data_IF_381462616135
#
_entry.id   IF_381462616135
#
_cell.length_a   1.000
_cell.length_b   1.000
_cell.length_c   1.000
_cell.angle_alpha   90.00
_cell.angle_beta   90.00
_cell.angle_gamma   90.00
#
_symmetry.space_group_name_H-M   'P 1'
#
loop_
_entity.id
_entity.type
_entity.pdbx_description
1 polymer ?
#
# COMPACT_ATOMS: atom_id res chain seq x y z
N UNK A 1 -9.98 24.48 -1.13
CA UNK A 1 -9.66 25.18 -0.79
C UNK A 1 -8.78 24.36 0.00
N UNK A 2 -7.07 25.74 0.50
CA UNK A 2 -6.19 24.70 1.17
C UNK A 2 -6.64 24.12 2.73
N UNK A 3 -6.20 23.40 3.04
CA UNK A 3 -6.64 22.90 4.47
C UNK A 3 -6.20 24.03 5.93
N UNK A 4 -6.97 24.35 6.55
CA UNK A 4 -6.36 24.81 7.45
C UNK A 4 -5.49 24.43 8.67
N UNK A 5 -5.66 23.30 8.94
CA UNK A 5 -4.36 22.51 9.35
C UNK A 5 -3.15 22.10 8.20
N UNK A 6 -1.79 22.73 9.31
CA UNK A 6 -0.84 22.84 8.57
C UNK A 6 -0.27 21.46 8.15
N UNK A 7 -0.55 20.08 8.73
CA UNK A 7 -0.23 19.20 8.39
C UNK A 7 -0.87 18.36 6.73
N UNK A 8 -1.95 18.95 7.02
CA UNK A 8 -2.85 18.67 5.84
C UNK A 8 -2.94 19.50 4.97
N UNK A 9 -2.56 20.44 5.14
CA UNK A 9 -2.00 21.66 4.07
C UNK A 9 -0.35 20.92 3.16
N UNK A 10 0.33 20.52 4.02
CA UNK A 10 1.47 19.57 3.84
C UNK A 10 1.45 18.85 2.34
N UNK A 11 0.49 17.56 3.25
CA UNK A 11 0.25 16.47 1.99
C UNK A 11 -0.70 17.10 0.95
N UNK A 12 -1.89 18.27 1.26
CA UNK A 12 -2.75 18.68 -0.07
C UNK A 12 -1.93 18.96 -1.17
N UNK A 13 -0.29 19.81 -0.44
CA UNK A 13 0.87 20.74 -1.87
C UNK A 13 1.51 19.53 -2.22
N UNK A 14 1.95 18.53 -1.58
CA UNK A 14 2.56 16.99 -2.30
C UNK A 14 1.55 16.31 -3.02
N UNK A 15 0.35 15.78 -2.61
CA UNK A 15 -0.32 15.31 -3.57
C UNK A 15 -0.50 15.88 -5.16
N UNK A 16 0.07 14.71 -6.09
CA UNK A 16 -0.21 14.53 -6.90
C UNK A 16 -1.35 14.73 -8.38
N UNK A 17 -1.29 15.86 -8.73
CA UNK A 17 -2.91 16.12 -9.16
C UNK A 17 -3.22 15.63 -10.54
N UNK A 18 -2.18 14.55 -11.31
CA UNK A 18 -2.38 13.48 -11.99
C UNK A 18 -2.89 11.86 -11.54
N UNK A 19 -2.74 12.17 -9.53
CA UNK A 19 -3.16 10.90 -9.24
C UNK A 19 -4.97 10.54 -9.83
N UNK A 20 -5.20 9.39 -9.56
CA UNK A 20 -6.15 8.60 -9.88
C UNK A 20 -7.73 9.25 -9.15
N UNK A 21 -8.49 9.32 -9.84
CA UNK A 21 -9.93 10.05 -9.29
C UNK A 21 -10.17 9.40 -8.08
N UNK A 22 -10.55 7.99 -8.03
CA UNK A 22 -10.74 6.92 -6.67
C UNK A 22 -9.76 7.77 -5.52
N UNK A 23 -8.60 7.89 -5.97
CA UNK A 23 -7.36 8.00 -4.70
C UNK A 23 -7.42 9.38 -4.58
N UNK A 24 -7.56 10.29 -5.29
CA UNK A 24 -8.17 12.26 -5.33
C UNK A 24 -9.11 12.02 -3.98
N UNK A 25 -10.64 11.12 -4.45
CA UNK A 25 -11.66 11.40 -3.67
C UNK A 25 -11.51 10.92 -2.47
N UNK A 26 -10.61 9.50 -2.12
CA UNK A 26 -10.34 9.16 -0.85
C UNK A 26 -9.25 10.23 0.40
N UNK A 27 -8.25 10.86 -0.96
CA UNK A 27 -7.37 11.68 -0.14
C UNK A 27 -8.16 12.50 0.61
N UNK A 28 -9.04 13.34 -0.49
CA UNK A 28 -9.81 14.35 -0.02
C UNK A 28 -10.66 14.20 1.03
N UNK A 29 -11.33 13.15 0.89
CA UNK A 29 -12.11 13.09 2.32
C UNK A 29 -11.33 12.62 3.70
N UNK A 30 -10.12 12.23 3.12
CA UNK A 30 -9.34 12.24 4.66
C UNK A 30 -9.35 13.50 5.01
N UNK A 31 -8.64 14.16 4.46
CA UNK A 31 -8.24 15.49 4.65
C UNK A 31 -9.20 16.29 5.09
N UNK A 32 -10.34 16.11 4.31
CA UNK A 32 -11.62 16.96 4.49
C UNK A 32 -12.18 16.42 6.03
N UNK A 33 -12.15 15.95 6.95
CA UNK A 33 -12.21 15.04 8.51
C UNK A 33 -11.03 15.88 8.98
N UNK A 34 -9.92 16.16 8.81
CA UNK A 34 -9.60 16.95 9.18
C UNK A 34 -9.68 18.43 9.76
N UNK A 35 -9.89 18.88 8.59
CA UNK A 35 -10.42 20.13 8.66
C UNK A 35 -11.56 20.60 9.50
N UNK A 36 -12.55 19.51 8.84
CA UNK A 36 -13.81 19.56 9.85
C UNK A 36 -13.83 19.28 11.47
N UNK A 37 -12.74 18.73 11.33
CA UNK A 37 -12.60 18.54 13.17
C UNK A 37 -12.24 19.96 13.28
N UNK A 38 -11.10 20.45 12.77
CA UNK A 38 -10.63 21.53 13.33
C UNK A 38 -11.27 22.84 13.49
N UNK A 39 -11.95 22.91 12.28
CA UNK A 39 -13.41 24.04 12.19
C UNK A 39 -14.04 23.57 13.69
N UNK A 40 -14.53 22.34 13.87
CA UNK A 40 -15.31 21.97 15.04
C UNK A 40 -14.61 22.57 16.18
N UNK A 41 -13.43 22.55 16.48
CA UNK A 41 -12.55 22.64 17.78
C UNK A 41 -12.75 23.99 18.24
N UNK A 42 -12.28 25.24 17.19
CA UNK A 42 -12.30 26.46 16.78
C UNK A 42 -13.60 27.00 16.59
N UNK A 43 -14.46 25.98 16.72
CA UNK A 43 -16.34 26.92 17.31
C UNK A 43 -16.70 26.50 18.43
N UNK A 44 -16.29 25.47 18.89
CA UNK A 44 -16.48 25.20 20.30
C UNK A 44 -15.67 26.01 21.67
N UNK A 45 -14.36 26.45 21.02
CA UNK A 45 -13.56 26.88 21.83
C UNK A 45 -14.10 28.84 21.99
N UNK A 46 -14.96 28.97 20.71
CA UNK A 46 -15.55 30.33 21.09
C UNK A 46 -17.12 30.05 21.94
N UNK A 47 -17.26 28.99 22.12
CA UNK A 47 -18.32 29.16 23.53
C UNK A 47 -17.92 29.37 24.16
N UNK A 48 -18.68 30.15 25.11
CA UNK A 48 -18.14 30.28 26.51
C UNK A 48 -19.06 29.78 27.67
N UNK A 49 -20.54 29.02 26.94
CA UNK A 49 -21.44 28.46 28.03
C UNK A 49 -20.96 27.01 27.86
N UNK A 50 -19.93 26.19 27.46
CA UNK A 50 -19.39 24.88 27.48
C UNK A 50 -18.77 24.83 28.39
N UNK A 51 -18.38 24.05 29.69
CA UNK A 51 -17.02 23.47 30.13
C UNK A 51 -16.17 22.53 29.48
N UNK A 52 -14.84 22.58 29.95
CA UNK A 52 -13.92 21.88 28.87
C UNK A 52 -14.60 20.40 28.97
N UNK A 53 -15.01 19.77 29.65
CA UNK A 53 -15.36 18.85 29.29
C UNK A 53 -17.16 18.82 28.54
N UNK A 54 -17.54 19.38 28.83
CA UNK A 54 -18.79 19.64 27.78
C UNK A 54 -18.16 20.20 26.37
N UNK A 55 -16.77 20.40 25.97
CA UNK A 55 -16.19 20.93 24.94
C UNK A 55 -15.97 20.04 24.48
N UNK A 56 -15.21 18.71 25.38
CA UNK A 56 -14.64 17.62 24.59
C UNK A 56 -15.40 16.52 24.71
N UNK A 57 -16.95 16.35 25.46
CA UNK A 57 -18.17 15.74 25.07
C UNK A 57 -18.70 15.74 23.70
N UNK A 58 -18.82 17.33 23.43
CA UNK A 58 -19.69 17.66 21.90
C UNK A 58 -18.66 17.51 20.76
N UNK A 59 -17.06 17.48 21.05
CA UNK A 59 -16.15 17.18 20.10
C UNK A 59 -16.40 15.40 20.24
N UNK A 60 -16.17 15.22 20.85
CA UNK A 60 -16.26 13.39 20.45
C UNK A 60 -18.09 12.96 19.91
N UNK A 61 -18.81 13.82 20.46
CA UNK A 61 -20.55 13.43 19.55
C UNK A 61 -20.16 13.81 18.29
N UNK A 62 -19.40 14.48 18.04
CA UNK A 62 -19.39 15.26 16.43
C UNK A 62 -17.99 14.24 15.42
N UNK A 63 -16.93 13.85 16.00
CA UNK A 63 -15.90 12.73 15.74
C UNK A 63 -16.90 11.42 15.40
N UNK A 64 -17.52 11.34 16.28
CA UNK A 64 -18.50 9.93 15.96
C UNK A 64 -19.07 10.40 14.88
N UNK A 65 -20.17 11.51 14.36
CA UNK A 65 -20.29 11.28 12.90
C UNK A 65 -19.87 10.98 11.68
N UNK A 66 -18.33 11.17 12.13
CA UNK A 66 -17.04 11.01 11.08
C UNK A 66 -16.42 9.95 11.26
N UNK A 67 -17.37 8.82 11.90
CA UNK A 67 -16.41 7.44 11.95
C UNK A 67 -16.37 6.47 10.70
N UNK A 68 -17.60 6.60 10.09
CA UNK A 68 -18.17 6.21 9.02
C UNK A 68 -17.32 6.35 6.84
N UNK A 69 -17.13 7.48 7.40
CA UNK A 69 -16.60 8.14 6.30
C UNK A 69 -14.94 7.69 6.41
N UNK A 70 -14.57 7.93 7.73
CA UNK A 70 -13.53 7.23 8.28
C UNK A 70 -12.90 5.96 7.90
N UNK A 71 -13.84 5.63 8.25
CA UNK A 71 -13.84 3.67 7.73
C UNK A 71 -13.73 3.07 6.21
N UNK A 72 -14.42 4.13 5.44
CA UNK A 72 -14.77 3.77 4.08
C UNK A 72 -13.18 4.02 3.80
N UNK A 73 -12.78 5.20 3.84
CA UNK A 73 -11.29 5.79 3.39
C UNK A 73 -10.40 5.13 3.69
N UNK A 74 -10.09 4.66 5.37
CA UNK A 74 -9.11 3.41 5.56
C UNK A 74 -9.62 2.26 4.82
N UNK A 75 -10.47 1.66 4.17
CA UNK A 75 -10.98 0.26 3.70
C UNK A 75 -9.88 0.57 2.57
N UNK A 76 -10.45 1.73 1.41
CA UNK A 76 -10.17 2.15 -0.15
C UNK A 76 -8.76 2.58 0.18
N UNK A 77 -7.73 2.80 0.84
CA UNK A 77 -6.67 2.94 1.20
C UNK A 77 -5.81 1.61 1.05
N UNK A 78 -6.10 0.63 2.14
CA UNK A 78 -6.20 -0.94 2.08
C UNK A 78 -5.91 -1.50 0.93
N UNK A 79 -7.29 -1.35 0.02
CA UNK A 79 -8.06 -2.04 -0.95
C UNK A 79 -6.88 -1.72 -2.18
N UNK A 80 -6.60 -0.48 -2.12
CA UNK A 80 -5.64 -0.06 -3.52
C UNK A 80 -3.90 -0.94 -2.80
N UNK A 81 -3.88 -0.73 -1.92
CA UNK A 81 -2.57 -1.24 -1.65
C UNK A 81 -2.81 -2.88 -1.79
N UNK A 82 -3.48 -3.17 -1.60
CA UNK A 82 -3.85 -4.86 -1.55
C UNK A 82 -3.59 -5.25 -3.27
N UNK A 83 -4.47 -4.09 -4.11
CA UNK A 83 -4.61 -4.11 -5.64
C UNK A 83 -3.06 -3.46 -6.36
N UNK A 84 -2.28 -3.35 -5.49
CA UNK A 84 -0.99 -2.54 -5.88
C UNK A 84 -0.10 -3.75 -6.07
N UNK A 85 -0.02 -4.59 -4.45
CA UNK A 85 0.72 -5.58 -4.26
C UNK A 85 0.41 -6.57 -5.48
N UNK A 86 -1.29 -7.01 -5.67
CA UNK A 86 -1.82 -8.01 -6.18
C UNK A 86 -1.28 -8.01 -8.12
N UNK A 87 -0.93 -6.85 -8.56
CA UNK A 87 -0.76 -6.12 -9.75
C UNK A 87 0.93 -6.41 -10.03
N UNK A 88 1.73 -6.12 -8.89
CA UNK A 88 3.25 -6.44 -8.56
C UNK A 88 3.20 -7.69 -8.73
N UNK A 89 2.81 -8.94 -8.11
CA UNK A 89 2.61 -9.89 -8.47
C UNK A 89 2.32 -10.87 -9.52
N UNK A 90 1.23 -10.05 -10.54
CA UNK A 90 0.92 -10.52 -11.86
C UNK A 90 1.74 -10.40 -12.69
N UNK A 91 3.04 -9.57 -12.16
CA UNK A 91 3.70 -8.97 -13.29
C UNK A 91 5.09 -10.37 -13.71
N UNK A 92 4.59 -11.32 -12.28
CA UNK A 92 5.79 -12.74 -12.34
C UNK A 92 5.25 -13.82 -12.75
N UNK A 93 5.41 -13.77 -14.01
CA UNK A 93 5.40 -15.55 -15.04
C UNK A 93 4.51 -16.72 -14.18
N UNK A 94 3.46 -16.98 -13.69
CA UNK A 94 3.31 -18.22 -12.91
C UNK A 94 2.02 -19.58 -13.73
N UNK A 95 2.16 -19.27 -14.87
CA UNK A 95 0.77 -19.95 -16.02
C UNK A 95 1.81 -20.74 -16.52
N UNK A 96 2.35 -22.50 -16.10
CA UNK A 96 2.54 -23.00 -16.71
C UNK A 96 1.24 -23.56 -18.03
N UNK A 97 2.08 -23.53 -19.28
CA UNK A 97 1.13 -24.67 -20.15
C UNK A 97 1.40 -26.27 -19.81
N UNK A 98 0.85 -26.76 -19.26
CA UNK A 98 1.00 -28.37 -19.08
C UNK A 98 1.11 -28.81 -20.14
N UNK A 99 0.45 -28.57 -21.37
CA UNK A 99 0.63 -29.22 -23.04
C UNK A 99 1.99 -28.73 -23.60
N UNK A 100 2.79 -27.79 -23.70
CA UNK A 100 3.93 -27.33 -23.97
C UNK A 100 5.08 -27.67 -23.44
N UNK A 101 5.64 -29.35 -24.01
CA UNK A 101 6.66 -30.17 -24.15
C UNK A 101 7.70 -29.68 -24.07
N UNK A 102 8.06 -28.66 -24.93
CA UNK A 102 9.21 -28.19 -25.58
C UNK A 102 10.05 -27.28 -24.40
N UNK A 103 8.69 -26.52 -23.77
CA UNK A 103 9.24 -25.12 -22.54
C UNK A 103 9.59 -26.33 -21.42
N UNK A 104 8.41 -26.96 -20.85
CA UNK A 104 9.08 -28.34 -20.00
C UNK A 104 10.48 -28.53 -19.80
N UNK A 105 10.64 -29.23 -21.17
CA UNK A 105 12.41 -29.57 -21.37
C UNK A 105 13.02 -28.43 -21.09
N UNK A 106 12.85 -27.05 -21.61
CA UNK A 106 14.06 -26.06 -21.03
C UNK A 106 14.05 -25.39 -19.90
N UNK A 107 12.50 -25.44 -19.07
CA UNK A 107 12.43 -25.46 -17.74
C UNK A 107 13.55 -26.29 -16.56
N UNK A 108 13.19 -27.64 -17.29
CA UNK A 108 14.12 -28.56 -16.85
C UNK A 108 15.76 -28.21 -16.80
N UNK A 109 16.23 -28.10 -18.21
CA UNK A 109 17.51 -27.50 -18.23
C UNK A 109 17.75 -26.11 -17.30
N UNK A 110 17.31 -25.37 -17.17
CA UNK A 110 17.60 -24.02 -16.53
C UNK A 110 17.74 -24.23 -14.70
N UNK A 111 16.48 -25.13 -14.35
CA UNK A 111 16.81 -25.96 -13.24
C UNK A 111 18.16 -26.31 -13.06
N UNK A 112 18.48 -27.65 -13.81
CA UNK A 112 19.63 -28.30 -14.03
C UNK A 112 20.99 -27.26 -13.82
N UNK A 113 20.76 -26.24 -14.71
CA UNK A 113 21.74 -25.34 -14.85
C UNK A 113 22.07 -24.83 -13.49
N UNK A 114 20.68 -23.87 -12.84
CA UNK A 114 21.13 -23.36 -11.58
C UNK A 114 21.84 -24.11 -10.51
N UNK A 115 21.45 -25.07 -10.45
CA UNK A 115 22.29 -26.59 -9.49
C UNK A 115 23.36 -26.40 -9.59
N UNK A 116 23.89 -26.35 -11.25
CA UNK A 116 25.16 -26.60 -11.24
C UNK A 116 26.29 -25.58 -10.74
N UNK A 117 25.61 -24.25 -11.19
CA UNK A 117 25.98 -23.19 -10.84
C UNK A 117 26.23 -22.72 -8.94
N UNK A 118 27.67 -21.80 -8.51
CA UNK A 118 27.25 -20.98 -7.39
C UNK A 118 25.62 -19.98 -7.59
N UNK A 119 24.93 -19.88 -6.19
CA UNK A 119 24.24 -18.26 -5.92
C UNK A 119 24.47 -17.38 -6.79
N UNK A 120 25.55 -16.94 -6.52
CA UNK A 120 26.37 -15.57 -7.21
C UNK A 120 26.12 -15.61 -8.80
N UNK A 121 26.47 -17.22 -9.61
CA UNK A 121 26.43 -17.50 -11.17
C UNK A 121 25.02 -17.24 -11.48
N UNK A 122 24.52 -17.97 -10.49
CA UNK A 122 22.89 -18.03 -10.67
C UNK A 122 22.20 -16.96 -11.08
N UNK A 123 22.28 -15.72 -10.24
CA UNK A 123 21.47 -14.41 -9.83
C UNK A 123 22.80 -13.74 -10.99
N UNK A 124 23.60 -13.60 -11.67
CA UNK A 124 24.48 -13.50 -12.46
C UNK A 124 23.68 -13.94 -14.00
N UNK A 125 23.30 -14.69 -14.25
CA UNK A 125 23.05 -15.77 -15.08
C UNK A 125 21.53 -14.97 -15.60
N UNK A 126 20.73 -15.08 -14.58
CA UNK A 126 19.34 -14.66 -14.36
C UNK A 126 19.43 -13.09 -15.05
N UNK A 127 20.38 -12.57 -14.52
CA UNK A 127 20.21 -11.17 -15.44
C UNK A 127 20.87 -10.84 -16.86
N UNK A 128 20.90 -11.65 -17.07
CA UNK A 128 21.55 -11.57 -18.87
C UNK A 128 20.16 -13.08 -19.86
N UNK A 129 19.60 -13.38 -19.01
CA UNK A 129 18.41 -13.67 -19.82
C UNK A 129 17.26 -13.64 -19.99
N UNK A 130 16.31 -13.79 -20.73
CA UNK A 130 15.04 -12.55 -21.02
C UNK A 130 14.20 -13.65 -21.04
N UNK A 131 14.36 -14.58 -21.38
CA UNK A 131 13.43 -15.72 -21.20
C UNK A 131 12.40 -15.95 -19.86
N UNK A 132 11.19 -15.15 -20.31
CA UNK A 132 10.53 -15.65 -19.50
C UNK A 132 10.36 -17.10 -18.53
N UNK A 133 10.61 -18.50 -19.23
CA UNK A 133 10.62 -20.25 -19.14
C UNK A 133 11.84 -19.82 -17.89
N UNK A 134 12.90 -18.80 -17.89
CA UNK A 134 13.77 -19.17 -16.67
C UNK A 134 12.90 -18.87 -14.99
N UNK A 135 12.14 -17.52 -15.37
CA UNK A 135 11.65 -17.69 -14.04
C UNK A 135 10.69 -18.44 -13.92
N UNK A 136 9.41 -18.54 -14.99
CA UNK A 136 8.52 -19.87 -14.52
C UNK A 136 9.33 -21.18 -13.96
N UNK A 137 11.01 -21.67 -14.96
CA UNK A 137 11.51 -22.41 -13.98
C UNK A 137 12.23 -22.64 -12.48
N UNK A 138 12.32 -20.93 -12.03
CA UNK A 138 12.67 -21.04 -10.58
C UNK A 138 11.38 -21.06 -9.73
N UNK A 139 9.76 -20.60 -10.15
CA UNK A 139 8.79 -20.99 -9.52
C UNK A 139 8.11 -21.78 -9.31
N UNK A 140 8.01 -22.62 -11.11
CA UNK A 140 7.70 -24.15 -10.79
C UNK A 140 7.68 -25.17 -9.56
N UNK A 141 8.74 -24.72 -8.76
CA UNK A 141 9.43 -25.80 -8.35
C UNK A 141 9.66 -25.30 -6.98
N UNK A 142 9.60 -26.24 -5.61
CA UNK A 142 10.22 -26.52 -4.17
C UNK A 142 11.32 -25.22 -4.61
N UNK A 143 12.10 -24.67 -3.56
CA UNK A 143 13.35 -24.12 -3.46
C UNK A 143 14.32 -24.61 -3.11
N UNK A 144 14.31 -26.29 -2.74
CA UNK A 144 15.29 -27.52 -2.60
C UNK A 144 15.51 -27.90 -4.06
N UNK A 145 14.41 -28.03 -5.07
CA UNK A 145 14.16 -28.31 -6.65
C UNK A 145 15.28 -27.52 -7.89
N UNK A 146 15.20 -26.51 -7.22
CA UNK A 146 16.46 -25.18 -7.97
C UNK A 146 17.17 -25.14 -8.03
N UNK A 147 17.59 -25.80 -6.22
CA UNK A 147 18.72 -25.05 -5.41
C UNK A 147 18.95 -23.67 -5.51
N UNK A 148 18.22 -23.09 -5.43
CA UNK A 148 18.00 -21.69 -4.67
C UNK A 148 17.17 -21.60 -3.37
N UNK A 149 17.97 -21.02 -2.21
CA UNK A 149 16.93 -20.48 -1.28
C UNK A 149 15.90 -19.37 -1.54
N UNK A 150 14.52 -18.76 -0.97
CA UNK A 150 13.46 -17.96 -0.74
C UNK A 150 14.33 -16.66 -1.09
N UNK A 151 15.56 -16.32 -0.61
CA UNK A 151 15.87 -14.80 -0.67
C UNK A 151 16.77 -14.42 -2.32
N UNK A 152 17.58 -15.74 -2.80
CA UNK A 152 17.74 -15.80 -4.16
C UNK A 152 17.18 -16.20 -5.01
N UNK A 153 15.75 -16.75 -4.71
CA UNK A 153 14.75 -16.82 -5.38
C UNK A 153 14.32 -15.20 -5.95
N UNK A 154 13.90 -14.26 -4.84
CA UNK A 154 13.28 -12.97 -4.69
C UNK A 154 14.43 -11.98 -4.74
N UNK A 155 15.66 -12.24 -5.40
CA UNK A 155 16.72 -11.02 -6.10
C UNK A 155 16.74 -11.57 -7.35
N UNK A 156 16.56 -12.79 -7.97
CA UNK A 156 16.54 -13.43 -8.82
C UNK A 156 15.61 -13.01 -10.06
N UNK A 157 13.86 -12.77 -9.40
CA UNK A 157 12.88 -12.07 -9.63
C UNK A 157 12.59 -10.91 -10.10
N UNK A 158 13.68 -10.00 -9.03
CA UNK A 158 13.49 -8.72 -9.06
C UNK A 158 14.46 -8.18 -10.26
N UNK A 159 15.44 -9.00 -10.39
CA UNK A 159 16.34 -8.50 -11.13
C UNK A 159 15.75 -8.55 -12.44
N UNK A 160 15.02 -9.57 -12.85
CA UNK A 160 14.33 -10.21 -14.21
C UNK A 160 13.11 -9.01 -14.38
N UNK A 161 12.37 -8.75 -13.51
CA UNK A 161 11.57 -7.83 -13.34
C UNK A 161 11.76 -6.21 -14.08
N UNK A 162 12.91 -5.73 -13.37
CA UNK A 162 13.84 -4.87 -13.45
C UNK A 162 14.28 -4.43 -15.20
N UNK A 163 14.70 -5.86 -15.67
CA UNK A 163 15.11 -5.67 -16.84
C UNK A 163 14.11 -6.07 -18.04
N UNK A 164 13.00 -6.74 -18.27
CA UNK A 164 12.25 -7.47 -18.42
C UNK A 164 11.12 -6.36 -18.68
N UNK A 165 10.03 -5.77 -17.26
CA UNK A 165 9.01 -4.86 -17.08
C UNK A 165 9.46 -3.88 -16.09
N UNK A 166 10.58 -3.08 -16.71
CA UNK A 166 10.96 -2.29 -15.67
C UNK A 166 9.79 -0.86 -16.12
N UNK A 167 9.51 -0.34 -17.16
CA UNK A 167 7.50 0.39 -17.37
C UNK A 167 6.89 0.13 -16.38
N UNK A 168 6.47 -1.36 -16.23
CA UNK A 168 5.14 -1.78 -15.62
C UNK A 168 5.59 -1.60 -13.91
N UNK A 169 6.88 -1.86 -13.76
CA UNK A 169 7.41 -1.53 -12.37
C UNK A 169 7.32 -0.20 -11.85
N UNK A 170 8.03 0.75 -12.83
CA UNK A 170 7.97 2.74 -12.48
C UNK A 170 6.53 2.81 -12.55
N UNK A 171 5.79 2.31 -13.04
CA UNK A 171 4.11 2.55 -13.24
C UNK A 171 3.67 2.30 -11.88
N UNK A 172 3.73 0.85 -11.52
CA UNK A 172 3.42 0.79 -10.20
C UNK A 172 3.94 1.85 -8.87
N UNK A 173 5.41 1.73 -8.93
CA UNK A 173 6.16 2.40 -7.97
C UNK A 173 5.56 4.04 -7.99
N UNK A 174 5.11 4.45 -9.07
CA UNK A 174 4.51 6.20 -8.97
C UNK A 174 3.68 6.06 -8.38
N UNK A 175 2.54 5.05 -8.58
CA UNK A 175 1.06 4.93 -8.15
C UNK A 175 1.13 4.66 -6.47
N UNK A 176 2.11 3.82 -6.17
CA UNK A 176 2.60 3.34 -4.74
C UNK A 176 2.89 4.93 -4.16
N UNK A 177 3.97 5.26 -4.39
CA UNK A 177 3.76 6.89 -3.50
C UNK A 177 2.42 7.26 -3.78
N UNK A 178 1.67 7.71 -4.67
CA UNK A 178 0.40 8.28 -4.26
C UNK A 178 -0.27 7.75 -3.09
N UNK A 179 -0.41 6.18 -3.04
CA UNK A 179 -0.94 5.26 -1.89
C UNK A 179 -0.42 5.56 -0.86
N UNK A 180 0.65 5.95 -0.46
CA UNK A 180 1.67 6.09 0.56
C UNK A 180 1.11 7.46 0.85
N UNK A 181 0.55 8.76 0.46
CA UNK A 181 0.54 9.84 0.34
C UNK A 181 -1.36 9.85 1.20
N UNK A 182 -1.98 8.75 0.27
CA UNK A 182 -3.32 8.77 1.16
C UNK A 182 -2.97 8.08 2.48
N UNK A 183 -2.15 7.19 2.65
CA UNK A 183 -2.28 6.17 4.07
C UNK A 183 -1.47 6.72 5.26
N UNK A 184 -0.95 8.41 4.58
CA UNK A 184 -0.45 9.09 5.38
C UNK A 184 -1.77 10.41 6.06
N UNK A 185 -2.69 10.29 4.99
CA UNK A 185 -3.87 11.40 5.12
C UNK A 185 -4.98 10.67 6.41
N UNK A 186 -4.57 9.32 6.38
CA UNK A 186 -5.54 8.38 7.37
C UNK A 186 -5.09 8.52 8.30
N UNK A 187 -3.93 8.26 8.25
CA UNK A 187 -2.88 8.52 9.78
C UNK A 187 -3.45 9.51 10.57
N UNK A 188 -3.01 10.58 10.11
CA UNK A 188 -3.02 11.98 10.32
C UNK A 188 -5.02 12.18 10.91
N UNK A 189 -5.99 11.53 9.95
CA UNK A 189 -7.34 11.21 10.22
C UNK A 189 -7.56 10.90 11.78
N UNK A 190 -6.85 9.35 12.03
CA UNK A 190 -7.07 8.62 12.61
C UNK A 190 -6.40 9.34 13.92
N UNK A 191 -5.30 10.02 14.04
CA UNK A 191 -4.84 10.81 15.40
C UNK A 191 -6.43 11.93 15.39
N UNK A 192 -6.14 12.55 14.79
CA UNK A 192 -7.24 13.58 15.18
C UNK A 192 -8.68 13.20 15.47
N UNK A 193 -9.07 12.04 15.05
CA UNK A 193 -10.38 11.10 15.99
C UNK A 193 -9.43 10.10 16.91
N UNK A 194 -8.56 9.96 17.22
CA UNK A 194 -8.53 9.66 18.33
C UNK A 194 -8.20 10.40 19.60
N UNK A 195 -7.73 11.47 19.16
CA UNK A 195 -7.68 12.44 20.30
C UNK A 195 -9.18 12.62 20.84
N UNK A 196 -10.11 13.12 19.31
CA UNK A 196 -11.32 13.78 19.88
C UNK A 196 -12.00 12.41 20.49
N UNK A 197 -11.95 11.18 20.10
CA UNK A 197 -12.53 10.10 20.93
C UNK A 197 -12.42 9.75 22.46
N UNK A 198 -11.05 10.65 23.21
CA UNK A 198 -10.71 10.83 24.44
C UNK A 198 -10.91 9.32 24.50
N UNK A 199 -9.83 8.12 23.81
CA UNK A 199 -9.51 7.11 24.21
C UNK A 199 -8.36 7.01 24.35
N UNK A 200 -8.09 5.99 25.50
CA UNK A 200 -6.91 5.72 26.12
C UNK A 200 -5.67 4.93 25.15
N UNK A 201 -6.15 4.15 24.76
CA UNK A 201 -5.32 3.13 23.96
C UNK A 201 -6.06 2.42 22.27
N UNK A 202 -5.17 2.58 21.73
CA UNK A 202 -5.55 2.19 20.03
C UNK A 202 -6.54 0.83 19.92
N UNK A 203 -6.37 -0.61 21.18
CA UNK A 203 -7.90 -1.25 21.41
C UNK A 203 -9.40 -0.75 21.37
N UNK A 204 -9.07 0.43 22.72
CA UNK A 204 -10.50 0.79 22.74
C UNK A 204 -11.09 2.50 21.55
N UNK A 205 -9.74 2.63 20.71
CA UNK A 205 -10.03 3.22 19.44
C UNK A 205 -10.29 2.73 18.43
N UNK A 206 -9.97 0.86 18.40
CA UNK A 206 -10.90 0.62 17.53
C UNK A 206 -12.39 -0.59 17.71
N UNK A 207 -12.34 -0.09 19.10
CA UNK A 207 -13.91 -0.86 19.51
C UNK A 207 -14.70 0.26 19.37
N UNK A 208 -14.24 1.08 19.96
CA UNK A 208 -14.96 3.03 19.25
C UNK A 208 -15.59 2.87 18.33
N UNK A 209 -14.71 2.54 16.91
CA UNK A 209 -15.17 2.98 15.63
C UNK A 209 -16.18 1.53 15.07
N UNK A 210 -15.98 0.66 15.86
CA UNK A 210 -16.72 -0.14 15.64
C UNK A 210 -18.45 -0.25 16.62
N UNK A 211 -18.03 0.98 17.25
CA UNK A 211 -19.63 0.92 17.90
C UNK A 211 -20.52 1.88 16.85
#
# INVERSE_FOLDING_TARGET
MPSSNPAAATLQARFPKSADAALTSTFDSAVGIVDRMDAKRADLAKNSLLSVDGKADELKKFASTQRAIFLRVRSAAADTRTKLQNDRDALIPKAIDKTDAAGAALRVEYRRIMRATTVTESIALASTITDPSLITAIWESDPALSGLDTRSRDVITANWLETNRAKQIRALDDRAEVVDLVEMAVNLTQGALFTAAGVRSAAEFEAWLGS
#
